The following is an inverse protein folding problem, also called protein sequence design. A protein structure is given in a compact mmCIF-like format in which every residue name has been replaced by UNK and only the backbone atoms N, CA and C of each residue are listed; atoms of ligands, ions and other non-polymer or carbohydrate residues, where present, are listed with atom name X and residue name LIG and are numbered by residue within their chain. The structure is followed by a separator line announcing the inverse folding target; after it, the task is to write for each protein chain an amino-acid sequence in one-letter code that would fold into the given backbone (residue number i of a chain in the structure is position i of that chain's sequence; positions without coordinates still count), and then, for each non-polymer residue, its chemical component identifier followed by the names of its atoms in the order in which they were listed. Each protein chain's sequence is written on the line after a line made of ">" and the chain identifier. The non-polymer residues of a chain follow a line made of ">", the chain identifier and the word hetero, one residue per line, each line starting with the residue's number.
data_IF_554986615783
#
_entry.id   IF_554986615783
#
_cell.length_a   1.000
_cell.length_b   1.000
_cell.length_c   1.000
_cell.angle_alpha   90.00
_cell.angle_beta   90.00
_cell.angle_gamma   90.00
#
_symmetry.space_group_name_H-M   'P 1'
#
loop_
_entity.id
_entity.type
_entity.pdbx_description
1 polymer ?
#
# COMPACT_ATOMS: atom_id res chain seq x y z
N UNK A 1 -11.27 13.44 6.15
CA UNK A 1 -11.33 12.59 7.10
C UNK A 1 -10.22 12.88 7.65
N UNK A 2 -10.14 13.09 9.03
CA UNK A 2 -9.00 12.99 9.73
C UNK A 2 -8.32 11.15 9.94
N UNK A 3 -7.24 10.95 9.69
CA UNK A 3 -6.40 9.43 9.89
C UNK A 3 -7.15 9.04 11.58
N UNK A 4 -7.29 10.00 12.47
CA UNK A 4 -7.34 9.11 13.89
C UNK A 4 -8.99 9.05 13.85
N UNK A 5 -9.71 8.98 13.27
CA UNK A 5 -10.80 9.29 13.04
C UNK A 5 -11.47 7.82 12.64
N UNK A 6 -10.31 7.55 11.99
CA UNK A 6 -10.68 5.71 10.85
C UNK A 6 -10.42 5.11 11.72
N UNK A 7 -11.21 3.68 12.23
CA UNK A 7 -11.09 2.87 12.79
C UNK A 7 -10.03 2.15 12.72
N UNK A 8 -8.86 1.17 13.42
CA UNK A 8 -7.84 0.00 13.04
C UNK A 8 -8.29 -0.21 11.98
N UNK A 9 -7.25 -0.53 11.17
CA UNK A 9 -7.86 -1.42 10.01
C UNK A 9 -6.44 -1.99 9.61
N UNK A 10 -6.86 -3.45 8.72
CA UNK A 10 -5.45 -3.99 7.86
C UNK A 10 -4.96 -3.30 6.88
N UNK A 11 -5.37 -1.91 6.34
CA UNK A 11 -4.62 -1.34 5.47
C UNK A 11 -4.41 0.23 6.22
N UNK A 12 -2.88 0.37 5.12
CA UNK A 12 -2.34 1.79 6.21
C UNK A 12 -3.66 2.86 5.71
N UNK A 13 -3.64 4.07 6.02
CA UNK A 13 -4.09 4.99 5.99
C UNK A 13 -4.20 5.44 4.13
N UNK A 14 -3.22 5.76 3.84
CA UNK A 14 -2.09 5.98 2.61
C UNK A 14 -1.32 4.94 2.08
N UNK A 15 -1.21 5.05 0.59
CA UNK A 15 -0.14 4.56 -0.06
C UNK A 15 0.35 5.91 -0.64
N UNK A 16 2.01 5.72 -0.75
CA UNK A 16 2.92 7.08 -1.62
C UNK A 16 3.18 5.86 -2.41
N UNK A 17 3.35 6.19 -3.78
CA UNK A 17 3.92 5.58 -4.83
C UNK A 17 5.37 5.65 -4.57
N UNK A 18 5.91 3.97 -4.97
CA UNK A 18 7.64 3.80 -4.61
C UNK A 18 7.88 3.51 -6.05
N UNK A 19 9.51 3.47 -5.87
CA UNK A 19 9.87 3.17 -7.43
C UNK A 19 9.72 1.68 -7.46
N UNK A 20 9.53 1.20 -8.85
CA UNK A 20 10.03 -0.04 -9.16
C UNK A 20 8.54 -1.01 -8.99
N UNK A 21 7.04 -0.26 -9.47
CA UNK A 21 5.99 -0.10 -9.19
C UNK A 21 5.32 -0.99 -7.47
N UNK A 22 5.81 -0.28 -6.96
CA UNK A 22 5.43 -0.45 -5.28
C UNK A 22 4.73 0.88 -4.77
N UNK A 23 4.00 0.66 -3.41
CA UNK A 23 3.66 1.28 -2.60
C UNK A 23 4.60 1.58 -1.02
N UNK A 24 4.46 2.95 -0.59
CA UNK A 24 5.23 2.86 0.87
C UNK A 24 3.71 3.20 1.81
N UNK A 25 2.88 2.17 2.48
CA UNK A 25 2.13 2.55 3.51
C UNK A 25 2.48 3.61 4.65
N UNK A 26 1.84 4.19 5.14
CA UNK A 26 2.03 5.31 6.09
C UNK A 26 2.54 4.73 7.45
N UNK A 27 2.16 3.25 7.60
CA UNK A 27 2.59 2.13 8.66
C UNK A 27 3.96 1.30 8.34
N UNK A 28 4.50 2.54 7.33
CA UNK A 28 6.28 1.81 6.79
C UNK A 28 6.32 0.64 5.71
N UNK A 29 5.09 -0.19 6.52
CA UNK A 29 4.73 -1.36 5.27
C UNK A 29 5.13 -1.35 3.82
N UNK A 30 5.33 -2.27 3.09
CA UNK A 30 5.55 -2.00 1.37
C UNK A 30 4.54 -2.80 0.89
N UNK A 31 3.84 -2.56 -0.20
CA UNK A 31 3.54 -3.08 -1.51
C UNK A 31 3.66 -2.94 -2.64
N UNK A 32 3.60 -4.29 -3.35
CA UNK A 32 3.85 -4.37 -4.91
C UNK A 32 2.75 -4.11 -5.41
N UNK A 33 2.19 -3.67 -6.76
CA UNK A 33 1.51 -3.78 -8.01
C UNK A 33 1.68 -5.25 -8.60
N UNK A 34 0.27 -5.65 -8.18
CA UNK A 34 0.79 -7.49 -8.81
C UNK A 34 -0.87 -7.12 -10.16
N UNK A 35 -1.56 -6.52 -10.32
CA UNK A 35 -1.94 -6.35 -11.57
C UNK A 35 -2.65 -4.71 -11.60
N UNK A 36 -2.94 -4.41 -12.43
CA UNK A 36 -3.62 -3.06 -13.26
C UNK A 36 -4.28 -3.46 -13.96
N UNK A 37 -5.55 -2.99 -14.14
CA UNK A 37 -6.60 -3.49 -15.14
C UNK A 37 -7.04 -1.80 -15.46
N UNK A 38 -7.13 -1.60 -16.82
CA UNK A 38 -6.99 -0.39 -17.77
C UNK A 38 -8.61 -0.37 -18.23
N UNK A 39 -9.53 0.32 -17.43
CA UNK A 39 -11.14 0.42 -18.19
C UNK A 39 -11.87 0.16 -17.05
N UNK A 40 -11.34 0.03 -15.76
CA UNK A 40 -12.06 0.06 -14.55
C UNK A 40 -11.54 0.57 -13.07
N UNK A 41 -10.26 1.01 -13.45
CA UNK A 41 -9.05 1.69 -12.50
C UNK A 41 -9.05 0.68 -11.01
N UNK A 42 -9.11 -0.61 -11.68
CA UNK A 42 -8.68 -1.71 -10.48
C UNK A 42 -7.36 -1.59 -10.25
N UNK A 43 -6.88 -1.83 -9.05
CA UNK A 43 -5.33 -2.25 -9.04
C UNK A 43 -5.21 -2.80 -8.36
N UNK A 44 -4.24 -4.34 -8.07
CA UNK A 44 -4.44 -5.35 -7.18
C UNK A 44 -2.74 -4.80 -6.46
N UNK A 45 -2.76 -4.85 -5.06
CA UNK A 45 -1.66 -4.95 -3.97
C UNK A 45 -1.21 -5.65 -3.48
N UNK A 46 -0.36 -6.53 -3.30
CA UNK A 46 0.17 -7.52 -2.20
C UNK A 46 1.25 -6.79 -1.21
N UNK A 47 0.81 -7.08 -0.09
CA UNK A 47 2.01 -7.01 1.10
C UNK A 47 3.38 -7.37 0.90
N UNK A 48 3.84 -6.32 0.56
CA UNK A 48 5.67 -7.85 1.02
C UNK A 48 5.70 -7.73 2.71
N UNK A 49 6.70 -8.58 2.85
CA UNK A 49 7.74 -8.64 4.33
C UNK A 49 8.07 -7.45 4.34
N UNK A 50 7.96 -7.62 5.96
CA UNK A 50 9.23 -5.91 6.24
C UNK A 50 10.19 -6.67 5.73
N UNK A 51 10.95 -5.37 5.43
CA UNK A 51 12.50 -5.66 5.34
C UNK A 51 13.07 -6.31 6.43
N UNK A 52 13.95 -7.20 6.40
CA UNK A 52 14.82 -7.85 7.41
C UNK A 52 16.02 -6.55 7.31
N UNK A 53 15.98 -6.27 8.69
CA UNK A 53 16.83 -4.92 8.96
C UNK A 53 18.26 -5.65 8.97
N UNK A 54 19.17 -5.13 7.58
CA UNK A 54 20.00 -5.56 6.92
C UNK A 54 21.20 -4.98 7.89
#
# INVERSE_FOLDING_TARGET
>A
VCPGLLAPGLLPPMWQGHPGRRYRGADSSFSRVVSHIEGTEEMLLEQLPDPEYE
#
